data_IF_526153493310
#
_entry.id   IF_526153493310
#
_cell.length_a   1.000
_cell.length_b   1.000
_cell.length_c   1.000
_cell.angle_alpha   90.00
_cell.angle_beta   90.00
_cell.angle_gamma   90.00
#
_symmetry.space_group_name_H-M   'P 1'
#
loop_
_entity.id
_entity.type
_entity.pdbx_description
1 polymer ?
#
# COMPACT_ATOMS: atom_id res chain seq x y z
N UNK A 1 28.89 -25.19 -12.74
CA UNK A 1 27.93 -25.61 -11.57
C UNK A 1 27.01 -24.67 -10.75
N UNK A 2 26.31 -24.66 -11.30
CA UNK A 2 25.21 -23.47 -10.74
C UNK A 2 23.33 -23.58 -11.15
N UNK A 3 23.30 -25.07 -11.35
CA UNK A 3 21.74 -25.49 -11.73
C UNK A 3 21.23 -26.58 -11.02
N UNK A 4 21.97 -26.79 -9.46
CA UNK A 4 21.37 -28.06 -8.63
C UNK A 4 20.69 -27.42 -7.29
N UNK A 5 20.75 -25.91 -7.41
CA UNK A 5 20.02 -25.22 -6.07
C UNK A 5 18.77 -24.95 -6.37
N UNK A 6 18.55 -24.78 -7.19
CA UNK A 6 17.16 -24.78 -7.38
C UNK A 6 16.09 -25.46 -7.07
N UNK A 7 15.96 -26.71 -6.45
CA UNK A 7 15.39 -27.98 -6.40
C UNK A 7 14.57 -28.10 -5.03
N UNK A 8 15.11 -27.20 -4.05
CA UNK A 8 14.89 -27.51 -2.53
C UNK A 8 14.49 -26.10 -2.08
N UNK A 9 12.89 -25.66 -2.41
CA UNK A 9 12.34 -24.87 -1.58
C UNK A 9 10.76 -25.19 -2.07
N UNK A 10 10.40 -25.95 -1.66
CA UNK A 10 8.58 -25.89 -0.98
C UNK A 10 8.13 -27.40 -0.66
N UNK A 11 8.77 -27.28 0.24
CA UNK A 11 7.82 -28.39 1.51
C UNK A 11 7.06 -27.57 2.29
N UNK A 12 5.65 -27.75 2.42
CA UNK A 12 4.91 -26.86 2.99
C UNK A 12 4.57 -27.39 4.49
N UNK A 13 4.94 -28.21 4.99
CA UNK A 13 5.37 -29.18 6.46
C UNK A 13 6.35 -28.36 6.76
N UNK A 14 6.88 -27.63 6.77
CA UNK A 14 8.40 -27.17 7.72
C UNK A 14 7.32 -25.94 8.36
N UNK A 15 7.24 -25.49 9.66
CA UNK A 15 7.02 -23.90 9.90
C UNK A 15 8.17 -22.86 9.11
N UNK A 16 7.98 -21.67 8.34
CA UNK A 16 8.71 -20.53 7.65
C UNK A 16 10.13 -20.46 8.90
N UNK A 17 11.37 -20.62 8.44
CA UNK A 17 12.32 -20.31 9.23
C UNK A 17 12.00 -18.93 9.79
N UNK A 18 12.36 -18.97 11.34
CA UNK A 18 11.98 -17.36 12.23
C UNK A 18 12.60 -16.41 11.28
N UNK A 19 11.52 -15.44 10.62
CA UNK A 19 12.14 -14.17 10.17
C UNK A 19 12.78 -13.49 11.26
N UNK A 20 14.49 -13.59 11.00
CA UNK A 20 15.56 -12.71 11.71
C UNK A 20 15.03 -11.31 11.40
N UNK A 21 14.78 -10.98 12.83
CA UNK A 21 13.99 -9.16 12.65
C UNK A 21 15.36 -8.60 12.83
N UNK A 22 16.75 -8.89 12.49
CA UNK A 22 18.15 -8.38 12.85
C UNK A 22 18.09 -7.33 11.66
N UNK A 23 17.66 -6.61 11.17
CA UNK A 23 17.50 -5.29 10.93
C UNK A 23 19.23 -4.76 10.76
N UNK A 24 20.16 -4.41 10.40
CA UNK A 24 21.05 -4.90 9.37
C UNK A 24 22.08 -4.99 10.78
N UNK A 25 22.61 -6.40 10.62
CA UNK A 25 23.73 -6.49 11.82
C UNK A 25 24.89 -5.35 11.82
N UNK A 26 25.29 -5.31 13.37
CA UNK A 26 26.12 -4.45 13.76
C UNK A 26 27.64 -4.26 13.01
N UNK A 27 27.21 -5.90 12.35
CA UNK A 27 28.94 -6.45 11.92
C UNK A 27 28.92 -5.82 10.12
N UNK A 28 27.70 -5.67 9.54
CA UNK A 28 27.33 -5.14 8.05
C UNK A 28 27.73 -3.12 7.92
N UNK A 29 27.06 -2.66 9.39
CA UNK A 29 27.38 -1.10 9.33
C UNK A 29 28.98 -1.19 9.60
N UNK A 30 29.74 -1.84 10.59
CA UNK A 30 31.06 -1.41 11.07
C UNK A 30 31.97 -2.23 9.74
N UNK A 31 31.39 -3.64 8.94
CA UNK A 31 32.04 -3.49 7.66
C UNK A 31 32.13 -2.25 6.80
N UNK A 32 30.81 -1.66 6.44
CA UNK A 32 30.89 0.13 5.39
C UNK A 32 31.27 0.69 6.33
N UNK A 33 31.67 0.73 7.51
CA UNK A 33 32.60 1.89 8.08
C UNK A 33 33.84 2.14 8.33
N UNK A 34 34.09 0.55 8.25
CA UNK A 34 35.57 0.05 7.96
C UNK A 34 35.83 0.16 6.45
N UNK A 35 35.17 -0.10 5.58
CA UNK A 35 35.67 0.11 3.87
C UNK A 35 35.51 1.63 3.47
N UNK A 36 34.53 2.42 4.26
CA UNK A 36 34.71 4.10 3.85
C UNK A 36 36.39 4.52 4.45
N UNK A 37 36.36 4.22 5.83
CA UNK A 37 37.27 4.66 6.24
C UNK A 37 38.70 4.37 5.40
N UNK A 38 39.01 3.22 5.08
CA UNK A 38 39.68 2.82 4.05
C UNK A 38 39.92 3.49 2.85
N UNK A 39 38.80 3.51 2.07
CA UNK A 39 38.50 4.94 0.90
C UNK A 39 39.12 6.17 1.12
N UNK A 40 38.44 6.85 2.40
CA UNK A 40 38.99 7.86 2.75
C UNK A 40 40.59 8.08 2.95
N UNK A 41 41.32 7.19 3.65
CA UNK A 41 42.90 7.11 3.83
C UNK A 41 43.56 6.85 2.73
N UNK A 42 43.02 6.34 1.47
CA UNK A 42 43.49 6.07 0.32
C UNK A 42 43.31 7.47 -0.63
N UNK A 43 42.43 7.65 -0.37
CA UNK A 43 42.21 9.50 -1.19
C UNK A 43 42.83 10.56 -0.40
N UNK A 44 43.40 10.45 1.12
CA UNK A 44 44.48 11.14 1.23
C UNK A 44 45.62 11.02 1.29
N UNK A 45 46.05 9.57 1.44
CA UNK A 45 47.11 9.43 0.85
C UNK A 45 47.71 9.00 -0.67
N UNK A 46 46.32 9.15 -1.64
CA UNK A 46 46.52 9.76 -2.85
C UNK A 46 47.07 11.16 -3.26
N UNK A 47 47.15 12.03 -2.09
CA UNK A 47 46.64 13.55 -2.12
C UNK A 47 48.13 13.69 -1.25
N UNK A 48 49.06 12.94 -0.84
CA UNK A 48 50.15 13.46 -0.13
C UNK A 48 51.40 13.06 -1.12
N UNK A 49 51.30 12.24 -1.84
CA UNK A 49 52.52 11.35 -2.46
C UNK A 49 52.61 12.38 -3.98
N UNK A 50 52.02 13.30 -4.23
CA UNK A 50 51.73 14.65 -5.27
C UNK A 50 52.52 15.42 -4.70
N UNK A 51 53.84 16.12 -3.52
CA UNK A 51 54.05 17.09 -3.73
C UNK A 51 54.77 17.41 -5.76
N UNK A 52 54.16 18.57 -5.77
CA UNK A 52 55.26 19.83 -6.81
C UNK A 52 54.29 19.63 -8.04
N UNK A 53 54.22 20.22 -8.84
CA UNK A 53 53.89 20.70 -10.01
C UNK A 53 52.29 21.05 -10.52
N UNK A 54 51.73 21.80 -9.37
CA UNK A 54 50.55 22.98 -10.24
C UNK A 54 50.94 24.08 -9.50
N UNK A 55 51.90 24.45 -10.01
CA UNK A 55 52.49 25.94 -10.18
C UNK A 55 51.45 26.06 -11.55
N UNK A 56 50.77 26.28 -11.61
CA UNK A 56 49.96 26.85 -12.59
C UNK A 56 50.70 28.36 -13.20
N UNK A 57 51.64 28.69 -14.27
CA UNK A 57 52.26 29.83 -14.56
C UNK A 57 51.54 30.96 -13.94
N UNK A 58 52.30 31.64 -12.87
CA UNK A 58 51.45 33.10 -11.99
C UNK A 58 51.74 33.98 -13.49
N UNK A 59 50.57 34.27 -14.13
CA UNK A 59 50.90 34.85 -14.95
C UNK A 59 50.56 36.17 -14.38
N UNK A 60 51.58 37.04 -14.58
CA UNK A 60 51.51 38.17 -13.67
C UNK A 60 50.11 39.43 -14.25
N UNK A 61 48.99 38.72 -14.15
CA UNK A 61 47.83 38.69 -14.51
C UNK A 61 47.17 40.12 -13.36
N UNK A 62 47.21 41.00 -13.81
CA UNK A 62 46.05 42.47 -12.87
C UNK A 62 45.32 41.96 -12.56
N UNK A 63 45.84 41.76 -11.13
CA UNK A 63 44.71 40.82 -10.04
C UNK A 63 43.47 41.94 -10.04
N UNK A 64 42.48 42.29 -10.34
CA UNK A 64 41.50 42.78 -10.55
C UNK A 64 40.52 42.40 -9.40
N UNK A 65 39.85 42.85 -8.20
CA UNK A 65 39.16 42.94 -7.28
C UNK A 65 37.93 43.60 -7.41
N UNK A 66 36.75 42.53 -7.78
CA UNK A 66 35.74 43.24 -7.85
C UNK A 66 35.09 44.09 -6.90
N UNK A 67 34.72 44.05 -5.44
CA UNK A 67 34.63 45.12 -4.72
C UNK A 67 35.40 46.39 -5.01
N UNK A 68 36.77 45.77 -4.84
CA UNK A 68 37.41 47.45 -5.06
C UNK A 68 37.39 47.93 -6.31
N UNK A 69 37.05 47.36 -7.64
CA UNK A 69 36.28 48.09 -8.64
C UNK A 69 35.13 48.49 -8.62
N UNK A 70 34.38 48.26 -8.06
CA UNK A 70 32.78 48.58 -7.02
C UNK A 70 33.21 49.77 -6.80
N UNK A 71 34.45 49.83 -5.84
CA UNK A 71 34.00 51.18 -4.82
C UNK A 71 34.42 52.28 -5.73
N UNK A 72 35.52 51.64 -6.24
CA UNK A 72 36.38 53.20 -7.23
C UNK A 72 35.50 53.66 -8.62
N UNK A 73 34.63 52.31 -9.01
CA UNK A 73 33.85 53.40 -9.95
C UNK A 73 32.70 54.22 -9.18
N UNK A 74 32.04 53.82 -7.68
CA UNK A 74 31.53 54.92 -7.13
C UNK A 74 32.10 56.14 -6.41
N UNK A 75 33.03 56.10 -6.80
CA UNK A 75 33.90 57.46 -6.14
C UNK A 75 33.96 58.25 -7.07
N UNK A 76 34.36 57.61 -8.50
CA UNK A 76 33.98 58.56 -9.76
C UNK A 76 32.77 58.85 -10.13
N UNK A 77 31.89 58.34 -9.75
CA UNK A 77 30.49 58.92 -10.14
C UNK A 77 29.95 59.96 -9.04
N UNK A 78 30.63 59.42 -7.80
CA UNK A 78 30.32 61.29 -6.80
C UNK A 78 30.78 62.42 -7.54
N UNK A 79 32.29 62.24 -7.58
CA UNK A 79 33.17 63.46 -8.42
C UNK A 79 32.64 63.67 -9.85
N UNK A 80 31.55 62.86 -10.52
CA UNK A 80 31.08 62.98 -11.84
C UNK A 80 30.18 64.05 -11.57
N UNK A 81 29.22 63.41 -10.21
CA UNK A 81 28.20 64.37 -9.95
C UNK A 81 27.96 65.44 -9.41
N UNK A 82 29.57 65.89 -8.23
CA UNK A 82 30.06 66.80 -8.06
C UNK A 82 30.86 68.36 -8.95
N UNK A 83 31.08 67.39 -9.82
CA UNK A 83 31.78 68.39 -11.43
C UNK A 83 30.46 68.69 -11.82
N UNK A 84 29.51 68.15 -12.47
CA UNK A 84 28.01 68.61 -12.78
C UNK A 84 27.31 69.46 -12.22
N UNK A 85 27.45 69.61 -10.58
CA UNK A 85 26.94 70.95 -9.84
C UNK A 85 27.74 71.92 -10.18
N UNK A 86 29.01 71.97 -10.07
CA UNK A 86 29.76 72.62 -9.94
C UNK A 86 30.21 73.54 -11.63
N UNK A 87 29.49 73.05 -12.68
CA UNK A 87 29.04 73.05 -14.12
C UNK A 87 27.84 74.71 -13.64
N UNK A 88 27.24 73.61 -12.88
CA UNK A 88 25.31 74.39 -12.65
C UNK A 88 25.83 75.81 -11.98
N UNK A 89 26.58 75.66 -10.73
CA UNK A 89 27.17 76.96 -10.18
C UNK A 89 27.69 77.67 -11.27
N UNK A 90 28.83 77.68 -11.38
CA UNK A 90 29.55 78.37 -12.86
C UNK A 90 28.48 79.21 -14.03
N UNK A 91 27.39 78.24 -14.37
CA UNK A 91 26.84 78.80 -15.36
C UNK A 91 25.72 79.83 -14.84
N UNK A 92 25.32 79.19 -13.68
CA UNK A 92 24.77 80.56 -12.71
C UNK A 92 25.39 81.53 -12.61
N UNK A 93 26.72 82.08 -11.73
CA UNK A 93 27.35 83.05 -11.86
C UNK A 93 28.25 83.82 -12.81
N UNK A 94 27.72 82.82 -14.01
CA UNK A 94 27.72 83.74 -15.14
C UNK A 94 26.73 84.49 -15.82
N UNK A 95 25.35 84.05 -15.85
CA UNK A 95 24.64 84.52 -16.16
C UNK A 95 23.65 86.02 -14.98
N UNK A 96 24.20 85.79 -13.55
CA UNK A 96 24.08 86.83 -12.77
C UNK A 96 25.39 87.73 -13.39
N UNK A 97 24.99 89.38 -13.42
CA UNK A 97 26.54 90.40 -13.79
C UNK A 97 27.67 90.38 -13.04
N UNK A 98 28.37 89.87 -13.54
CA UNK A 98 29.99 89.92 -12.65
C UNK A 98 30.18 91.17 -12.49
N UNK A 99 29.71 91.74 -11.75
CA UNK A 99 29.67 93.32 -11.52
C UNK A 99 30.20 93.49 -9.82
N UNK A 100 30.12 92.68 -9.14
CA UNK A 100 30.62 92.39 -7.54
C UNK A 100 31.73 92.16 -7.71
N UNK A 101 32.55 92.72 -6.62
CA UNK A 101 34.23 91.85 -5.84
C UNK A 101 33.94 90.45 -5.58
N UNK A 102 32.93 90.21 -5.16
CA UNK A 102 32.41 88.97 -4.30
C UNK A 102 32.03 87.89 -5.70
N UNK A 103 31.52 88.52 -6.82
CA UNK A 103 31.13 86.77 -7.62
C UNK A 103 32.57 86.92 -8.23
N UNK A 104 33.36 87.71 -8.41
CA UNK A 104 35.10 87.28 -9.00
C UNK A 104 35.54 86.36 -8.08
N UNK A 105 35.48 86.75 -6.76
CA UNK A 105 36.02 85.78 -5.73
C UNK A 105 35.46 84.29 -5.83
N UNK A 106 33.69 84.28 -5.84
CA UNK A 106 33.10 83.74 -5.92
C UNK A 106 33.50 82.57 -6.98
N UNK A 107 33.46 82.81 -8.30
CA UNK A 107 33.78 82.31 -9.78
C UNK A 107 35.47 81.64 -9.60
N UNK A 108 36.34 82.54 -9.22
CA UNK A 108 37.63 82.11 -9.05
C UNK A 108 37.76 80.68 -8.02
N UNK A 109 36.38 80.82 -6.85
CA UNK A 109 36.86 79.69 -5.98
C UNK A 109 36.58 78.51 -6.53
N UNK A 110 35.20 78.31 -7.52
CA UNK A 110 34.14 77.42 -8.19
C UNK A 110 35.01 76.66 -9.41
N UNK A 111 35.83 77.64 -9.90
CA UNK A 111 36.69 77.22 -11.08
C UNK A 111 37.90 76.27 -10.06
N UNK A 112 38.70 76.92 -9.30
CA UNK A 112 39.40 76.02 -8.12
C UNK A 112 39.19 74.56 -8.15
N UNK A 113 38.09 74.49 -7.02
CA UNK A 113 37.00 73.58 -7.06
C UNK A 113 37.14 72.22 -8.32
N UNK A 114 36.49 72.99 -9.46
CA UNK A 114 36.28 72.45 -10.69
C UNK A 114 37.50 71.58 -10.95
N UNK A 115 39.12 72.62 -10.65
CA UNK A 115 40.25 71.92 -11.01
C UNK A 115 40.52 70.41 -10.57
N UNK A 116 40.16 71.06 -9.18
CA UNK A 116 40.69 69.88 -8.19
C UNK A 116 39.93 68.81 -8.38
N UNK A 117 38.43 68.87 -8.74
CA UNK A 117 37.93 67.57 -9.32
C UNK A 117 38.36 67.01 -10.59
N UNK A 118 38.18 67.37 -11.25
CA UNK A 118 39.11 67.09 -12.65
C UNK A 118 40.65 66.39 -11.77
N UNK A 119 41.73 66.65 -11.49
CA UNK A 119 42.39 66.36 -11.12
C UNK A 119 42.37 65.15 -10.43
N UNK A 120 41.02 64.61 -9.09
CA UNK A 120 41.27 63.32 -8.71
C UNK A 120 40.10 62.39 -9.41
N UNK A 121 39.44 62.70 -10.98
CA UNK A 121 38.74 61.94 -11.37
C UNK A 121 39.62 61.44 -12.69
N UNK A 122 40.24 62.29 -13.75
CA UNK A 122 41.42 61.85 -14.27
C UNK A 122 41.94 60.69 -13.77
N UNK A 123 42.96 60.39 -13.00
CA UNK A 123 43.83 59.22 -12.76
C UNK A 123 42.25 58.14 -12.58
N UNK A 124 41.75 58.26 -11.67
CA UNK A 124 40.40 57.20 -11.48
C UNK A 124 39.76 56.60 -12.95
N UNK A 125 39.46 57.49 -13.87
CA UNK A 125 38.89 56.91 -15.05
C UNK A 125 40.05 56.46 -15.92
N UNK A 126 40.95 57.13 -15.65
CA UNK A 126 42.04 56.18 -16.60
C UNK A 126 42.33 55.05 -15.62
N UNK A 127 42.22 54.44 -15.23
CA UNK A 127 42.36 53.25 -14.26
C UNK A 127 41.54 52.58 -14.38
N UNK A 128 40.21 52.93 -14.62
CA UNK A 128 38.77 52.39 -14.95
C UNK A 128 38.45 51.97 -16.39
N UNK A 129 39.35 53.04 -17.37
CA UNK A 129 38.94 52.37 -18.52
C UNK A 129 40.15 51.37 -19.23
N UNK A 130 40.94 51.49 -18.43
CA UNK A 130 42.41 50.30 -19.08
C UNK A 130 41.56 48.89 -19.75
N UNK A 131 41.90 48.83 -21.07
CA UNK A 131 40.74 48.14 -22.00
C UNK A 131 41.87 46.56 -21.01
N UNK A 132 42.72 46.42 -20.23
CA UNK A 132 43.62 44.98 -19.90
C UNK A 132 42.58 44.83 -18.62
N UNK A 133 42.46 45.39 -17.51
CA UNK A 133 41.71 45.44 -16.45
C UNK A 133 39.75 45.02 -16.52
N UNK A 134 39.77 45.74 -17.94
CA UNK A 134 38.25 45.72 -17.82
C UNK A 134 38.00 44.17 -18.79
N UNK A 135 38.48 43.93 -19.53
CA UNK A 135 38.85 42.64 -20.16
C UNK A 135 38.67 41.61 -18.86
N UNK A 136 39.92 41.32 -17.68
CA UNK A 136 39.99 41.05 -16.90
C UNK A 136 38.78 40.84 -15.95
N UNK A 137 37.73 41.98 -15.85
CA UNK A 137 36.64 41.77 -14.97
C UNK A 137 35.25 41.47 -15.71
N UNK A 138 34.94 41.68 -16.93
CA UNK A 138 34.67 41.12 -17.77
C UNK A 138 34.83 39.46 -17.57
N UNK A 139 35.72 38.83 -17.42
CA UNK A 139 36.17 37.40 -17.53
C UNK A 139 35.50 36.78 -16.09
N UNK A 140 35.91 37.91 -14.78
CA UNK A 140 35.80 37.33 -13.29
C UNK A 140 34.13 37.34 -13.27
N UNK A 141 33.50 38.34 -13.96
CA UNK A 141 32.02 38.46 -13.83
C UNK A 141 31.11 37.21 -14.91
N UNK A 142 31.45 36.95 -15.83
CA UNK A 142 30.88 35.55 -16.48
C UNK A 142 30.88 34.43 -15.70
N UNK A 143 32.64 34.71 -15.16
CA UNK A 143 32.28 33.29 -14.27
C UNK A 143 31.45 33.10 -12.82
N UNK A 144 31.13 34.14 -12.29
CA UNK A 144 30.66 34.47 -11.03
C UNK A 144 28.95 34.53 -11.52
N UNK A 145 28.50 34.96 -12.43
CA UNK A 145 27.51 34.56 -13.44
C UNK A 145 26.90 33.25 -13.38
N UNK A 146 28.04 32.31 -14.44
CA UNK A 146 28.24 30.93 -14.35
C UNK A 146 28.04 29.79 -13.40
N UNK A 147 28.50 30.14 -12.27
CA UNK A 147 28.43 29.83 -10.89
C UNK A 147 27.27 30.41 -10.42
N UNK A 148 26.48 31.57 -10.26
CA UNK A 148 25.21 31.57 -9.68
C UNK A 148 24.28 31.10 -10.36
N UNK A 149 24.34 30.83 -11.43
CA UNK A 149 23.41 30.46 -12.17
C UNK A 149 23.27 29.17 -12.03
N UNK A 150 24.43 28.09 -11.89
CA UNK A 150 24.27 26.63 -11.93
C UNK A 150 23.76 26.24 -10.30
N UNK A 151 24.44 27.26 -9.26
CA UNK A 151 23.76 26.81 -7.96
C UNK A 151 22.16 27.15 -7.95
N UNK A 152 21.34 28.24 -8.93
CA UNK A 152 20.56 28.19 -8.69
C UNK A 152 19.64 26.64 -9.70
N UNK A 153 20.08 26.45 -10.34
CA UNK A 153 19.74 25.34 -11.32
C UNK A 153 19.51 23.86 -9.90
N UNK A 154 21.00 24.24 -9.45
CA UNK A 154 20.94 22.68 -8.07
C UNK A 154 20.39 22.92 -6.98
N UNK A 155 20.27 24.12 -6.74
CA UNK A 155 19.24 24.54 -5.39
C UNK A 155 17.73 23.94 -6.37
N UNK A 156 17.01 24.56 -7.25
CA UNK A 156 16.23 24.13 -7.77
C UNK A 156 15.40 22.55 -8.02
N UNK A 157 16.52 21.58 -8.47
CA UNK A 157 16.45 20.16 -8.55
C UNK A 157 16.78 19.86 -7.15
N UNK A 158 17.26 20.02 -6.22
CA UNK A 158 17.24 19.80 -4.58
C UNK A 158 15.75 19.92 -4.04
N UNK A 159 15.11 21.12 -4.59
CA UNK A 159 13.66 21.61 -4.36
C UNK A 159 13.20 20.16 -4.70
N UNK A 160 12.53 20.24 -5.63
CA UNK A 160 11.86 19.43 -6.79
C UNK A 160 12.06 18.38 -5.88
N UNK A 161 13.31 17.23 -6.06
CA UNK A 161 13.24 15.96 -5.34
C UNK A 161 13.31 15.94 -3.96
N UNK A 162 13.35 16.46 -3.08
CA UNK A 162 13.07 16.99 -1.92
C UNK A 162 11.22 17.06 -1.72
N UNK A 163 10.54 17.17 -2.70
CA UNK A 163 9.00 17.83 -2.95
C UNK A 163 8.78 16.25 -3.13
N UNK A 164 9.52 15.42 -4.28
CA UNK A 164 8.67 14.21 -5.09
C UNK A 164 9.30 13.44 -3.67
N UNK A 165 9.95 13.37 -2.78
CA UNK A 165 10.44 12.40 -1.73
C UNK A 165 9.42 12.30 -0.91
N UNK A 166 8.77 13.64 -0.17
CA UNK A 166 7.76 14.20 0.58
C UNK A 166 6.85 13.65 0.07
N UNK A 167 6.29 13.82 -1.47
CA UNK A 167 5.13 13.25 -1.54
C UNK A 167 5.03 11.54 -1.84
N UNK A 168 6.04 10.91 -1.97
CA UNK A 168 5.89 9.38 -1.96
C UNK A 168 6.20 9.12 -0.81
N UNK A 169 6.97 10.00 0.37
CA UNK A 169 6.68 9.37 1.88
C UNK A 169 4.97 9.82 2.40
N UNK A 170 4.31 10.39 1.35
CA UNK A 170 2.78 10.48 1.98
C UNK A 170 1.77 9.46 1.48
N UNK A 171 2.14 9.52 0.21
CA UNK A 171 1.66 7.89 -0.51
C UNK A 171 1.86 6.94 0.33
N UNK A 172 2.89 6.48 0.58
CA UNK A 172 3.16 5.26 1.51
C UNK A 172 2.52 5.37 2.93
N UNK A 173 2.22 6.44 3.52
CA UNK A 173 1.94 6.96 4.89
C UNK A 173 0.04 6.01 4.33
N UNK A 174 -0.64 6.79 3.56
CA UNK A 174 -1.31 6.69 3.02
C UNK A 174 -1.89 4.97 2.79
N UNK A 175 -1.21 4.48 2.42
CA UNK A 175 -1.17 2.88 2.44
C UNK A 175 -1.22 2.17 3.06
N UNK A 176 -0.36 2.85 4.36
CA UNK A 176 0.22 2.14 5.49
C UNK A 176 -1.20 2.33 6.41
N UNK A 177 -1.99 3.44 6.55
CA UNK A 177 -3.55 3.63 7.33
C UNK A 177 -4.40 2.64 6.48
N UNK A 178 -4.46 3.13 5.21
CA UNK A 178 -5.64 1.99 4.39
C UNK A 178 -5.47 0.81 5.19
N UNK A 179 -4.09 0.00 5.04
CA UNK A 179 -3.58 -1.49 5.32
C UNK A 179 -3.82 -1.29 6.71
N UNK A 180 -3.94 -0.72 7.70
CA UNK A 180 -3.91 -0.48 9.06
C UNK A 180 -5.54 -0.64 9.34
N UNK A 181 -6.37 0.11 8.72
CA UNK A 181 -7.21 0.39 8.76
C UNK A 181 -8.35 -1.11 8.19
N UNK A 182 -7.83 -1.69 6.80
CA UNK A 182 -8.34 -2.85 6.98
C UNK A 182 -8.09 -3.55 7.74
N UNK A 183 -7.43 -4.07 8.29
CA UNK A 183 -6.67 -4.87 9.38
C UNK A 183 -7.73 -4.64 10.61
N UNK A 184 -7.65 -3.43 11.05
CA UNK A 184 -8.89 -2.98 12.06
C UNK A 184 -9.89 -3.69 11.89
N UNK A 185 -10.73 -3.00 10.65
CA UNK A 185 -12.23 -4.06 10.22
C UNK A 185 -12.52 -5.03 9.81
N UNK A 186 -11.24 -6.01 9.65
CA UNK A 186 -11.07 -7.55 9.62
C UNK A 186 -11.09 -7.94 10.70
N UNK A 187 -10.20 -7.43 11.70
CA UNK A 187 -10.10 -8.03 13.31
C UNK A 187 -11.63 -7.84 14.08
N UNK A 188 -12.38 -6.60 13.81
CA UNK A 188 -13.25 -6.05 14.35
C UNK A 188 -14.74 -7.38 13.61
N UNK A 189 -14.71 -7.76 12.66
CA UNK A 189 -15.62 -8.41 11.67
C UNK A 189 -15.18 -9.79 12.60
N UNK A 190 -14.29 -10.56 12.77
CA UNK A 190 -13.64 -11.64 13.53
C UNK A 190 -14.21 -11.64 14.79
N UNK A 191 -13.94 -10.29 15.57
CA UNK A 191 -14.39 -10.34 16.97
C UNK A 191 -16.16 -10.76 16.90
N UNK A 192 -16.63 -9.85 16.40
CA UNK A 192 -18.00 -10.16 16.24
C UNK A 192 -18.65 -11.53 15.37
N UNK A 193 -17.95 -11.63 14.75
CA UNK A 193 -17.88 -13.43 14.40
C UNK A 193 -17.99 -14.69 15.48
N UNK A 194 -16.78 -13.75 16.15
CA UNK A 194 -16.57 -14.96 17.59
C UNK A 194 -17.77 -14.80 18.22
N UNK A 195 -17.85 -13.71 18.42
CA UNK A 195 -19.06 -13.10 19.76
C UNK A 195 -20.68 -14.05 19.36
N UNK A 196 -20.85 -13.46 17.87
CA UNK A 196 -21.96 -14.31 17.61
C UNK A 196 -21.99 -16.08 17.52
N UNK A 197 -20.78 -16.26 16.86
CA UNK A 197 -20.51 -18.09 17.35
C UNK A 197 -20.91 -18.50 19.14
N UNK A 198 -20.10 -17.70 19.91
CA UNK A 198 -20.65 -17.78 21.54
C UNK A 198 -21.74 -17.63 21.80
N UNK A 199 -22.27 -16.62 21.38
CA UNK A 199 -23.99 -16.38 21.70
C UNK A 199 -25.05 -17.43 21.53
N UNK A 200 -24.62 -18.00 20.06
CA UNK A 200 -25.32 -19.28 19.25
C UNK A 200 -24.91 -20.70 20.48
N UNK A 201 -24.08 -20.73 20.58
CA UNK A 201 -23.33 -21.85 21.46
C UNK A 201 -23.98 -21.91 23.10
N UNK A 202 -24.21 -20.41 23.19
CA UNK A 202 -24.85 -20.29 24.53
C UNK A 202 -26.51 -20.87 24.59
N UNK A 203 -26.90 -20.48 23.14
CA UNK A 203 -28.66 -20.64 22.80
C UNK A 203 -28.56 -22.15 22.95
N UNK A 204 -27.67 -22.70 22.37
CA UNK A 204 -27.94 -24.56 22.30
C UNK A 204 -27.80 -25.06 23.38
N UNK A 205 -26.86 -24.57 24.74
CA UNK A 205 -26.73 -24.77 25.90
C UNK A 205 -28.08 -24.91 26.63
N UNK A 206 -28.88 -24.18 26.25
CA UNK A 206 -30.13 -23.26 27.06
C UNK A 206 -31.03 -24.65 26.51
N UNK A 207 -31.17 -24.30 25.11
CA UNK A 207 -31.89 -25.69 24.33
C UNK A 207 -31.79 -27.14 25.32
N UNK A 208 -30.39 -27.71 25.31
CA UNK A 208 -29.97 -28.89 25.70
C UNK A 208 -30.66 -29.08 26.91
N UNK A 209 -30.71 -27.87 27.75
CA UNK A 209 -30.74 -27.83 29.03
C UNK A 209 -32.65 -28.00 29.19
N UNK A 210 -33.28 -26.96 28.28
CA UNK A 210 -35.32 -27.19 28.21
C UNK A 210 -35.15 -28.53 27.52
N UNK A 211 -34.63 -28.84 26.57
CA UNK A 211 -34.55 -30.46 26.48
C UNK A 211 -34.76 -31.44 27.49
N UNK A 212 -33.71 -31.45 28.27
CA UNK A 212 -33.31 -32.59 29.55
C UNK A 212 -34.30 -32.01 30.31
N UNK A 213 -35.15 -30.42 30.69
CA UNK A 213 -35.88 -30.62 31.67
C UNK A 213 -37.56 -31.42 31.10
N UNK A 214 -38.00 -31.21 29.62
CA UNK A 214 -39.09 -31.53 29.00
C UNK A 214 -38.82 -33.53 29.02
N UNK A 215 -37.95 -33.73 29.16
CA UNK A 215 -37.65 -35.12 29.44
C UNK A 215 -37.77 -35.83 31.05
N UNK A 216 -37.09 -34.90 31.82
CA UNK A 216 -37.19 -35.02 32.97
C UNK A 216 -39.29 -34.89 33.32
N UNK A 217 -39.90 -34.51 33.18
CA UNK A 217 -41.29 -33.97 33.27
C UNK A 217 -42.12 -35.46 32.58
N UNK A 218 -41.47 -35.39 31.23
CA UNK A 218 -42.10 -36.94 31.05
C UNK A 218 -42.23 -37.79 31.49
N UNK A 219 -40.64 -37.99 32.00
CA UNK A 219 -40.58 -39.84 33.32
C UNK A 219 -41.33 -39.18 34.49
N UNK A 220 -41.76 -38.19 34.86
CA UNK A 220 -42.44 -37.81 36.05
C UNK A 220 -43.32 -38.43 35.89
N UNK A 221 -44.40 -37.76 34.54
CA UNK A 221 -45.88 -38.16 33.99
C UNK A 221 -45.81 -39.44 34.10
N UNK A 222 -45.31 -40.29 33.40
CA UNK A 222 -45.18 -41.82 33.45
C UNK A 222 -45.47 -42.47 34.90
N UNK A 223 -44.21 -42.17 35.75
CA UNK A 223 -44.63 -42.72 37.15
C UNK A 223 -45.50 -42.07 37.99
N UNK A 224 -45.67 -41.31 37.54
CA UNK A 224 -47.32 -40.44 38.52
C UNK A 224 -48.74 -41.68 37.87
N UNK A 225 -48.11 -41.96 36.86
CA UNK A 225 -49.37 -42.77 35.78
C UNK A 225 -49.39 -44.13 36.46
N UNK A 226 -47.95 -44.95 36.49
CA UNK A 226 -47.62 -46.05 37.02
C UNK A 226 -48.17 -46.09 38.51
N UNK A 227 -47.69 -45.21 39.65
CA UNK A 227 -48.29 -45.04 41.10
C UNK A 227 -49.99 -44.92 40.94
N UNK A 228 -50.54 -44.62 39.95
CA UNK A 228 -52.23 -44.26 39.74
C UNK A 228 -52.72 -45.59 39.87
N UNK A 229 -52.43 -46.21 38.34
CA UNK A 229 -52.44 -47.67 38.25
C UNK A 229 -52.18 -49.04 38.93
N UNK A 230 -51.30 -48.41 40.13
CA UNK A 230 -51.43 -49.33 41.24
C UNK A 230 -52.81 -49.59 42.17
N UNK A 231 -52.69 -47.91 42.69
CA UNK A 231 -53.42 -47.51 43.71
C UNK A 231 -54.91 -47.80 43.01
N UNK A 232 -55.21 -47.67 41.46
CA UNK A 232 -56.56 -48.23 41.08
C UNK A 232 -56.80 -50.01 41.50
N UNK A 233 -55.78 -50.41 41.04
CA UNK A 233 -55.59 -52.63 41.14
C UNK A 233 -55.56 -52.49 42.45
N UNK A 234 -55.46 -51.82 43.48
CA UNK A 234 -55.40 -51.98 44.98
C UNK A 234 -57.36 -51.57 45.37
N UNK A 235 -57.70 -50.75 45.17
CA UNK A 235 -59.01 -49.99 45.24
C UNK A 235 -60.27 -51.17 44.41
N UNK A 236 -59.81 -51.43 43.31
CA UNK A 236 -60.64 -52.59 42.78
C UNK A 236 -60.84 -53.97 43.74
N UNK A 237 -59.53 -54.26 44.49
CA UNK A 237 -59.27 -55.38 45.13
C UNK A 237 -60.04 -55.29 46.19
N UNK A 238 -60.79 -54.42 47.09
CA UNK A 238 -60.51 -54.38 48.41
C UNK A 238 -62.12 -53.83 48.05
N UNK A 239 -63.19 -53.77 46.95
CA UNK A 239 -64.48 -53.72 47.07
C UNK A 239 -65.41 -52.24 47.46
N UNK A 240 -65.82 -51.53 46.01
CA UNK A 240 -66.24 -50.45 46.70
C UNK A 240 -67.01 -49.82 44.98
N UNK A 241 -68.37 -50.18 45.04
CA UNK A 241 -68.90 -49.92 44.20
C UNK A 241 -69.60 -47.94 44.20
N UNK A 242 -68.73 -47.07 43.05
CA UNK A 242 -69.63 -45.92 43.16
C UNK A 242 -70.03 -46.03 41.27
N UNK A 243 -71.70 -45.62 41.33
CA UNK A 243 -72.48 -45.17 40.48
C UNK A 243 -71.90 -43.48 40.39
N UNK A 244 -71.87 -43.27 39.07
CA UNK A 244 -72.80 -41.63 38.84
C UNK A 244 -71.67 -40.84 38.22
N UNK A 245 -71.70 -40.43 37.04
CA UNK A 245 -71.48 -39.01 36.86
C UNK A 245 -70.47 -38.01 36.53
N UNK A 246 -68.70 -38.45 37.23
CA UNK A 246 -67.98 -37.80 36.38
C UNK A 246 -67.00 -39.05 36.88
N UNK A 247 -66.50 -39.36 36.36
CA UNK A 247 -65.39 -40.52 36.39
C UNK A 247 -63.87 -39.60 36.71
N UNK A 248 -63.59 -40.34 38.22
CA UNK A 248 -62.58 -39.29 38.72
C UNK A 248 -61.65 -39.58 37.57
N UNK A 249 -61.46 -41.03 37.58
CA UNK A 249 -60.47 -41.77 36.28
C UNK A 249 -60.06 -41.07 35.43
N UNK A 250 -61.30 -40.75 34.86
CA UNK A 250 -61.21 -40.10 32.78
C UNK A 250 -60.69 -38.78 32.89
N UNK A 251 -60.93 -38.38 34.49
CA UNK A 251 -60.31 -36.51 34.82
C UNK A 251 -59.29 -36.38 34.56
N UNK A 252 -58.58 -37.55 35.38
CA UNK A 252 -57.39 -37.76 36.08
C UNK A 252 -56.50 -37.99 34.79
N UNK A 253 -57.59 -39.15 33.71
CA UNK A 253 -56.28 -39.50 32.36
C UNK A 253 -56.41 -38.24 30.93
N UNK A 254 -57.65 -37.66 31.05
CA UNK A 254 -57.51 -36.53 30.28
C UNK A 254 -56.63 -35.45 30.82
N UNK A 255 -56.43 -35.17 32.09
CA UNK A 255 -55.99 -34.00 32.15
C UNK A 255 -54.30 -34.56 32.68
N UNK A 256 -54.07 -35.39 32.88
CA UNK A 256 -52.15 -35.95 32.50
C UNK A 256 -51.95 -36.42 30.79
N UNK A 257 -52.86 -36.73 29.88
CA UNK A 257 -53.20 -37.06 28.63
C UNK A 257 -52.62 -35.32 27.99
N UNK A 258 -52.95 -34.73 28.63
CA UNK A 258 -53.25 -32.75 28.04
C UNK A 258 -51.68 -32.29 27.89
N UNK A 259 -51.13 -32.67 29.58
CA UNK A 259 -49.88 -32.41 29.77
C UNK A 259 -48.60 -32.74 29.06
N UNK A 260 -49.03 -34.64 29.08
CA UNK A 260 -48.17 -35.14 28.47
C UNK A 260 -48.20 -34.67 26.80
N UNK A 261 -49.01 -34.18 26.68
CA UNK A 261 -49.02 -34.04 24.76
C UNK A 261 -48.48 -32.55 24.69
N UNK A 262 -48.80 -31.65 25.83
CA UNK A 262 -47.76 -30.06 25.47
C UNK A 262 -46.65 -30.64 26.07
N UNK A 263 -46.12 -31.57 26.92
CA UNK A 263 -44.45 -31.56 27.38
C UNK A 263 -43.84 -32.28 26.05
N UNK A 264 -44.78 -33.05 25.29
CA UNK A 264 -43.91 -33.95 24.03
C UNK A 264 -43.66 -32.87 22.67
N UNK A 265 -44.76 -31.73 22.37
CA UNK A 265 -44.46 -30.88 21.69
C UNK A 265 -43.67 -29.89 21.98
N UNK A 266 -43.72 -29.54 23.38
CA UNK A 266 -42.20 -28.56 23.99
C UNK A 266 -40.82 -29.48 23.78
N UNK A 267 -40.90 -30.92 23.52
CA UNK A 267 -39.62 -31.62 23.58
C UNK A 267 -39.33 -31.94 22.22
N UNK A 268 -40.38 -31.57 21.23
CA UNK A 268 -40.10 -31.88 19.86
C UNK A 268 -39.84 -30.63 19.36
N UNK A 269 -40.22 -29.28 19.67
CA UNK A 269 -39.54 -28.30 19.57
C UNK A 269 -38.28 -27.60 19.69
N UNK A 270 -37.88 -28.10 21.02
CA UNK A 270 -36.65 -27.97 21.39
C UNK A 270 -35.56 -28.84 20.39
N UNK A 271 -36.21 -30.17 20.23
CA UNK A 271 -35.25 -30.94 19.29
C UNK A 271 -34.91 -30.24 17.71
N UNK A 272 -36.39 -29.94 17.27
CA UNK A 272 -36.08 -28.88 15.97
C UNK A 272 -35.19 -28.07 16.26
N UNK A 273 -35.16 -27.22 16.82
CA UNK A 273 -34.44 -25.79 17.69
C UNK A 273 -33.38 -26.25 17.76
N UNK A 274 -32.51 -27.21 18.15
CA UNK A 274 -30.88 -27.57 18.48
C UNK A 274 -30.72 -28.61 17.13
N UNK A 275 -31.53 -29.12 16.05
CA UNK A 275 -31.32 -29.45 15.12
C UNK A 275 -30.74 -28.18 14.23
N UNK A 276 -31.55 -26.94 13.96
CA UNK A 276 -31.40 -25.73 13.28
C UNK A 276 -30.12 -25.31 13.67
N UNK A 277 -29.93 -24.73 15.49
CA UNK A 277 -28.76 -24.07 16.16
C UNK A 277 -27.48 -25.55 15.55
N UNK A 278 -27.82 -26.14 15.65
CA UNK A 278 -26.52 -27.27 15.28
C UNK A 278 -26.04 -27.42 13.58
N UNK A 279 -26.85 -26.93 12.38
CA UNK A 279 -26.59 -26.90 11.20
C UNK A 279 -26.30 -25.39 11.14
N UNK A 280 -26.79 -24.71 11.48
CA UNK A 280 -26.26 -23.35 11.41
C UNK A 280 -24.60 -22.97 12.58
N UNK A 281 -24.74 -23.71 13.05
CA UNK A 281 -22.85 -23.59 13.93
C UNK A 281 -22.30 -24.37 12.98
N UNK A 282 -22.73 -25.45 12.04
CA UNK A 282 -22.00 -26.36 11.22
C UNK A 282 -21.35 -25.83 10.15
N UNK A 283 -22.53 -24.54 9.64
CA UNK A 283 -22.58 -23.66 8.26
C UNK A 283 -21.26 -23.24 8.64
N UNK A 284 -20.85 -22.23 9.82
CA UNK A 284 -20.07 -21.27 9.73
C UNK A 284 -18.76 -21.43 10.53
N UNK A 285 -18.32 -22.79 11.22
CA UNK A 285 -17.20 -23.52 11.46
C UNK A 285 -16.36 -23.47 10.42
N UNK A 286 -15.44 -22.51 10.79
CA UNK A 286 -14.12 -22.05 10.27
C UNK A 286 -13.06 -23.44 9.08
N UNK A 287 -13.31 -24.37 9.53
CA UNK A 287 -13.00 -25.82 9.12
C UNK A 287 -13.65 -26.37 7.66
N UNK A 288 -15.23 -26.17 7.65
CA UNK A 288 -15.89 -26.93 7.08
C UNK A 288 -15.98 -25.58 6.02
N UNK A 289 -15.91 -24.08 6.15
CA UNK A 289 -16.04 -23.06 4.94
C UNK A 289 -14.54 -23.13 4.27
N UNK A 290 -13.86 -23.74 4.83
CA UNK A 290 -12.18 -23.37 3.80
C UNK A 290 -12.58 -25.38 3.21
N UNK A 291 -13.05 -26.16 3.60
CA UNK A 291 -13.37 -27.59 2.85
C UNK A 291 -14.38 -27.47 1.67
N UNK A 292 -15.44 -27.08 1.74
CA UNK A 292 -16.82 -26.57 1.54
C UNK A 292 -16.06 -25.60 0.09
N UNK A 293 -15.05 -24.84 -0.36
CA UNK A 293 -14.39 -23.96 -1.21
C UNK A 293 -14.11 -25.16 -1.72
N UNK A 294 -12.84 -25.37 -1.26
CA UNK A 294 -11.98 -26.60 -1.67
C UNK A 294 -12.76 -27.76 -2.19
N UNK A 295 -13.57 -28.61 -2.28
CA UNK A 295 -14.99 -29.16 -2.65
C UNK A 295 -16.16 -28.38 -3.98
N UNK A 296 -16.26 -27.21 -3.91
CA UNK A 296 -16.58 -26.18 -5.07
C UNK A 296 -15.22 -26.26 -6.08
N UNK A 297 -14.01 -25.95 -5.50
CA UNK A 297 -13.16 -25.85 -6.21
C UNK A 297 -12.88 -27.66 -7.26
N UNK A 298 -12.81 -28.17 -6.22
CA UNK A 298 -12.53 -29.45 -7.01
C UNK A 298 -13.79 -30.17 -7.29
N UNK A 299 -15.74 -29.87 -7.47
CA UNK A 299 -16.22 -30.15 -8.19
C UNK A 299 -16.33 -28.99 -10.08
N UNK A 300 -16.23 -28.31 -9.90
CA UNK A 300 -15.57 -27.47 -10.84
C UNK A 300 -14.52 -27.79 -11.95
N UNK A 301 -13.20 -28.04 -10.96
CA UNK A 301 -12.69 -28.64 -12.20
C UNK A 301 -12.59 -30.06 -12.21
N UNK A 302 -13.02 -31.53 -11.67
CA UNK A 302 -12.73 -32.11 -11.88
C UNK A 302 -13.88 -33.40 -11.67
N UNK A 303 -15.31 -32.41 -11.90
CA UNK A 303 -16.80 -32.59 -11.76
C UNK A 303 -16.95 -33.27 -10.22
N UNK A 304 -18.35 -33.78 -10.97
CA UNK A 304 -18.90 -34.70 -9.51
C UNK A 304 -18.23 -35.83 -9.31
N UNK A 305 -17.70 -36.06 -8.01
CA UNK A 305 -16.76 -37.39 -7.77
C UNK A 305 -17.77 -38.46 -7.18
N UNK A 306 -19.15 -38.48 -7.57
CA UNK A 306 -20.39 -39.33 -7.37
C UNK A 306 -20.54 -39.56 -8.92
N UNK A 307 -19.92 -39.28 -10.14
CA UNK A 307 -20.76 -39.03 -11.29
C UNK A 307 -19.47 -40.34 -11.51
N UNK A 308 -18.11 -40.15 -10.89
CA UNK A 308 -16.85 -41.26 -11.17
C UNK A 308 -17.35 -42.42 -11.05
N UNK A 309 -18.26 -42.74 -9.77
CA UNK A 309 -18.69 -43.77 -9.31
C UNK A 309 -19.83 -44.61 -9.58
N UNK A 310 -20.58 -43.98 -10.54
CA UNK A 310 -21.62 -44.38 -11.09
C UNK A 310 -21.40 -44.78 -12.61
N UNK A 311 -20.01 -44.60 -13.29
CA UNK A 311 -19.50 -45.26 -14.56
C UNK A 311 -18.70 -46.10 -14.84
N UNK A 312 -18.49 -46.53 -13.58
CA UNK A 312 -17.26 -47.91 -13.35
C UNK A 312 -18.32 -49.19 -14.01
N UNK A 313 -19.48 -48.83 -14.15
CA UNK A 313 -20.09 -50.43 -15.24
C UNK A 313 -20.31 -49.92 -16.75
N UNK A 314 -19.53 -49.04 -17.31
CA UNK A 314 -19.08 -48.62 -18.26
C UNK A 314 -17.57 -48.95 -19.02
N UNK A 315 -17.19 -50.07 -19.95
CA UNK A 315 -16.16 -50.32 -20.30
C UNK A 315 -15.13 -48.84 -19.83
N UNK A 316 -14.19 -49.45 -19.15
CA UNK A 316 -13.06 -48.68 -18.37
C UNK A 316 -12.30 -48.10 -19.23
N UNK A 317 -11.91 -48.67 -20.28
CA UNK A 317 -11.04 -48.44 -21.34
C UNK A 317 -11.55 -47.50 -22.32
N UNK A 318 -12.83 -47.62 -22.72
CA UNK A 318 -13.41 -46.95 -23.35
C UNK A 318 -13.51 -44.81 -22.97
N UNK A 319 -13.78 -44.93 -21.39
CA UNK A 319 -14.64 -44.08 -20.81
C UNK A 319 -12.68 -43.34 -20.67
N UNK A 320 -12.07 -44.10 -20.43
CA UNK A 320 -10.60 -43.64 -20.47
C UNK A 320 -9.98 -42.92 -21.67
N UNK A 321 -10.12 -43.57 -23.06
CA UNK A 321 -9.79 -43.10 -24.16
C UNK A 321 -10.79 -41.84 -24.58
N UNK A 322 -11.94 -41.85 -24.25
CA UNK A 322 -12.66 -40.89 -24.58
C UNK A 322 -12.50 -39.37 -23.38
N UNK A 323 -11.98 -40.12 -21.93
CA UNK A 323 -11.53 -38.90 -21.48
C UNK A 323 -9.85 -38.16 -21.89
N UNK A 324 -9.05 -38.91 -22.61
CA UNK A 324 -8.38 -38.40 -22.82
C UNK A 324 -7.84 -37.82 -24.53
N UNK A 325 -8.80 -38.49 -25.57
CA UNK A 325 -9.30 -37.99 -26.77
C UNK A 325 -9.95 -36.35 -26.31
N UNK A 326 -10.67 -36.29 -25.25
CA UNK A 326 -11.13 -34.88 -25.03
C UNK A 326 -9.99 -34.08 -24.31
N UNK A 327 -9.07 -34.41 -23.54
CA UNK A 327 -8.01 -33.90 -23.15
C UNK A 327 -7.19 -33.70 -24.49
N UNK A 328 -6.89 -34.50 -25.37
CA UNK A 328 -5.45 -34.22 -26.66
C UNK A 328 -6.31 -33.50 -27.74
N UNK A 329 -7.77 -32.61 -27.46
CA UNK A 329 -8.06 -31.89 -28.34
C UNK A 329 -7.95 -30.36 -27.89
N UNK A 330 -7.34 -30.48 -26.42
CA UNK A 330 -6.61 -29.28 -25.96
C UNK A 330 -5.06 -29.63 -26.35
N UNK A 331 -4.68 -30.25 -26.45
CA UNK A 331 -3.26 -30.67 -26.34
C UNK A 331 -2.64 -30.16 -27.85
N UNK A 332 -3.43 -30.70 -29.20
CA UNK A 332 -3.23 -30.92 -30.12
C UNK A 332 -3.79 -29.92 -30.86
N UNK A 333 -3.44 -28.77 -32.12
CA UNK A 333 -4.02 -28.19 -32.85
C UNK A 333 -4.78 -28.99 -33.82
N UNK A 334 -6.05 -28.42 -33.78
CA UNK A 334 -7.25 -29.55 -34.62
C UNK A 334 -7.26 -28.68 -36.02
N UNK A 335 -6.63 -29.17 -37.11
CA UNK A 335 -6.76 -28.74 -38.51
C UNK A 335 -6.34 -29.87 -39.45
N UNK A 336 -7.17 -31.17 -39.92
CA UNK A 336 -6.36 -31.88 -40.46
C UNK A 336 -5.96 -31.52 -42.08
N UNK A 337 -6.31 -30.28 -42.38
CA UNK A 337 -6.18 -29.72 -43.71
C UNK A 337 -5.26 -28.42 -43.95
N UNK A 338 -3.63 -28.44 -43.28
CA UNK A 338 -3.08 -27.41 -43.30
C UNK A 338 -1.59 -28.19 -43.01
N UNK A 339 -0.44 -27.63 -43.46
CA UNK A 339 0.79 -27.96 -43.27
C UNK A 339 1.24 -26.80 -42.67
N UNK A 340 1.91 -27.05 -41.58
CA UNK A 340 2.44 -26.51 -40.36
C UNK A 340 3.06 -25.51 -40.45
N UNK A 341 2.84 -24.10 -39.84
CA UNK A 341 3.15 -22.95 -39.52
C UNK A 341 3.41 -23.04 -37.71
N UNK A 342 4.62 -23.44 -36.78
CA UNK A 342 4.46 -23.65 -35.52
C UNK A 342 4.57 -22.62 -34.91
N UNK A 343 3.34 -21.59 -34.91
CA UNK A 343 3.75 -20.07 -34.31
C UNK A 343 1.93 -19.90 -33.65
N UNK A 344 1.64 -21.03 -33.41
CA UNK A 344 0.27 -20.72 -32.65
C UNK A 344 -0.55 -21.75 -31.83
N UNK A 345 1.18 -22.09 -31.20
CA UNK A 345 0.42 -22.54 -29.95
C UNK A 345 -0.24 -21.77 -28.86
N UNK A 346 -1.66 -22.20 -28.72
CA UNK A 346 -2.10 -21.29 -27.43
C UNK A 346 -1.49 -20.66 -26.27
N UNK A 347 -1.96 -19.70 -26.61
CA UNK A 347 -0.44 -18.72 -24.90
C UNK A 347 -1.42 -18.80 -23.62
N UNK A 348 -1.37 -20.23 -23.32
CA UNK A 348 -2.14 -20.74 -22.12
C UNK A 348 -1.00 -22.01 -21.99
N UNK A 349 -0.23 -22.05 -20.48
CA UNK A 349 0.93 -22.59 -20.49
C UNK A 349 0.50 -24.22 -20.01
N UNK A 350 1.27 -25.09 -20.76
CA UNK A 350 1.00 -26.69 -20.42
C UNK A 350 0.60 -26.74 -19.04
N UNK A 351 -0.51 -27.65 -18.76
CA UNK A 351 -1.26 -28.10 -17.35
C UNK A 351 -2.83 -26.58 -17.48
N UNK A 352 -3.12 -25.98 -18.29
CA UNK A 352 -3.94 -24.93 -17.73
C UNK A 352 -5.37 -25.25 -19.26
N UNK A 353 -6.50 -25.63 -18.81
CA UNK A 353 -7.42 -25.99 -19.23
C UNK A 353 -8.67 -24.55 -19.59
N UNK A 354 -8.20 -24.08 -20.91
CA UNK A 354 -9.56 -22.85 -21.05
C UNK A 354 -10.47 -23.19 -21.28
N UNK A 355 -11.04 -22.94 -20.61
CA UNK A 355 -12.77 -23.56 -20.53
C UNK A 355 -13.49 -23.28 -22.05
N UNK A 356 -14.54 -24.16 -22.57
CA UNK A 356 -14.56 -23.80 -24.18
C UNK A 356 -15.49 -22.13 -23.98
N UNK A 357 -16.14 -21.83 -24.96
CA UNK A 357 -16.10 -20.30 -25.28
C UNK A 357 -17.74 -20.76 -24.28
N UNK A 358 -18.44 -21.45 -25.08
CA UNK A 358 -19.86 -21.44 -23.99
C UNK A 358 -19.66 -22.29 -22.51
N UNK A 359 -19.11 -21.88 -21.78
CA UNK A 359 -19.01 -22.42 -20.61
C UNK A 359 -20.09 -22.51 -19.84
N UNK A 360 -19.91 -23.60 -18.75
CA UNK A 360 -21.26 -23.34 -18.37
C UNK A 360 -21.39 -22.71 -16.98
N UNK A 361 -23.36 -21.97 -16.98
CA UNK A 361 -23.26 -20.75 -16.44
C UNK A 361 -22.28 -20.33 -14.75
N UNK A 362 -22.06 -21.67 -14.25
CA UNK A 362 -21.27 -21.39 -12.73
C UNK A 362 -19.78 -20.70 -12.85
N UNK A 363 -19.16 -20.81 -14.68
CA UNK A 363 -18.57 -20.09 -14.77
C UNK A 363 -17.86 -18.11 -14.79
N UNK A 364 -19.37 -18.06 -14.98
CA UNK A 364 -19.88 -16.68 -15.64
C UNK A 364 -19.44 -15.77 -14.53
N UNK A 365 -19.16 -16.20 -13.06
CA UNK A 365 -18.84 -15.27 -12.18
C UNK A 365 -17.52 -15.30 -11.88
N UNK A 366 -16.80 -16.15 -12.84
CA UNK A 366 -15.13 -15.81 -12.80
C UNK A 366 -14.23 -15.12 -13.75
N UNK A 367 -15.59 -14.98 -15.26
CA UNK A 367 -14.88 -14.00 -16.08
C UNK A 367 -14.19 -12.76 -15.85
N UNK A 368 -12.93 -12.67 -15.54
CA UNK A 368 -13.11 -10.97 -15.61
C UNK A 368 -12.82 -9.97 -16.66
N UNK A 369 -13.97 -9.09 -15.86
CA UNK A 369 -14.80 -8.48 -17.38
C UNK A 369 -14.25 -7.61 -18.18
N UNK A 370 -13.30 -8.34 -19.03
CA UNK A 370 -12.48 -7.78 -20.00
C UNK A 370 -13.57 -6.79 -20.83
N UNK A 371 -14.55 -6.48 -20.67
CA UNK A 371 -15.88 -5.89 -22.10
C UNK A 371 -15.23 -4.35 -20.75
N UNK A 372 -15.50 -4.74 -19.16
CA UNK A 372 -15.07 -3.40 -18.56
C UNK A 372 -13.92 -2.88 -18.77
N UNK A 373 -12.54 -3.49 -19.06
CA UNK A 373 -11.52 -2.93 -19.37
C UNK A 373 -11.18 -2.40 -20.97
N UNK A 374 -12.16 -3.27 -21.62
CA UNK A 374 -12.06 -2.35 -22.93
C UNK A 374 -12.63 -1.08 -23.44
N UNK A 375 -13.69 -1.33 -22.54
CA UNK A 375 -14.53 0.24 -22.61
C UNK A 375 -13.35 1.57 -22.24
N UNK A 376 -12.88 1.26 -20.73
CA UNK A 376 -12.16 1.96 -20.39
C UNK A 376 -10.92 2.79 -21.29
N UNK A 377 -10.20 1.70 -22.42
CA UNK A 377 -8.94 2.36 -23.11
C UNK A 377 -9.63 2.91 -24.54
N UNK A 378 -11.34 2.68 -24.27
CA UNK A 378 -11.55 3.42 -25.85
C UNK A 378 -11.78 4.63 -25.76
N UNK A 379 -12.11 5.04 -24.41
CA UNK A 379 -12.23 6.14 -24.18
C UNK A 379 -11.18 7.76 -23.36
N UNK A 380 -10.23 7.03 -23.85
CA UNK A 380 -8.70 7.68 -23.54
C UNK A 380 -7.82 8.01 -24.30
#
# INVERSE_FOLDING_TARGET
MYAQQAAVLCDLTVPPPAIDDSFPHVKLLEQLSESDAKLVKQFLASRTVGTSDCSKPQSSDLSVDIPEYRTDLREALLLLASLKQSKIVLDELLSSSANTESDIIGWDAEVERTEQIKELLNPQLSTLEDPARTRVLKRKLAVRRKKRNWQKRRNLRLAEDRKKLLEDREKRQQEITAWETEWRNRLEQEQVAREELAAKSAILADVRWRKARAKRYLRRFEKTIQLHDQRTVTEETVGGNTDGGNNPEERFQRSIGCLIDEWKKKLSDCVKEEKRLKDELARRSTGNESRRRENRWRKALFGDASASLNRIDRNPVDEFVAVRRTWDAYALPNKPDQPQLVSQGSAVPFGWIKPPEDSLPEWLSYRVNREAKRALNTAS
#
